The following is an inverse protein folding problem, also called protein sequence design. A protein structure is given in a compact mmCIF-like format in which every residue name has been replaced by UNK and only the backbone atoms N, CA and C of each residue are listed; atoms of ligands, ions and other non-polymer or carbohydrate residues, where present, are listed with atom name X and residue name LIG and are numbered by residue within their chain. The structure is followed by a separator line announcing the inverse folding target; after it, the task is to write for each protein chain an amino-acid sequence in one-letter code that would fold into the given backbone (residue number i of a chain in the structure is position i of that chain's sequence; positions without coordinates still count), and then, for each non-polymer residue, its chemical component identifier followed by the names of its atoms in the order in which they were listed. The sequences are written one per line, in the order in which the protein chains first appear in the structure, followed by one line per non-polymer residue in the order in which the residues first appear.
data_IF_599232100659
#
_entry.id   IF_599232100659
#
_cell.length_a   1.000
_cell.length_b   1.000
_cell.length_c   1.000
_cell.angle_alpha   90.00
_cell.angle_beta   90.00
_cell.angle_gamma   90.00
#
_symmetry.space_group_name_H-M   'P 1'
#
loop_
_entity.id
_entity.type
_entity.pdbx_description
1 polymer ?
#
# COMPACT_ATOMS: atom_id res chain seq x y z
N UNK A 1 29.53 10.51 -17.61
CA UNK A 1 28.11 10.34 -18.55
C UNK A 1 27.52 9.53 -17.16
N UNK A 2 26.43 10.09 -16.71
CA UNK A 2 25.92 9.51 -15.25
C UNK A 2 24.41 8.78 -16.24
N UNK A 3 24.15 7.72 -15.65
CA UNK A 3 23.27 7.06 -17.05
C UNK A 3 22.44 7.18 -16.05
N UNK A 4 21.34 7.72 -15.73
CA UNK A 4 20.03 7.86 -15.10
C UNK A 4 18.89 6.93 -15.87
N UNK A 5 18.95 5.44 -15.53
CA UNK A 5 18.17 4.72 -15.77
C UNK A 5 17.09 5.30 -14.98
N UNK A 6 15.44 5.93 -15.47
CA UNK A 6 14.52 5.86 -15.03
C UNK A 6 13.78 4.40 -14.65
N UNK A 7 14.62 3.69 -14.09
CA UNK A 7 13.45 2.35 -14.02
C UNK A 7 12.15 2.75 -13.29
N UNK A 8 11.12 3.15 -14.17
CA UNK A 8 9.71 3.09 -13.75
C UNK A 8 9.49 1.73 -14.16
N UNK A 9 9.76 1.09 -12.26
CA UNK A 9 9.44 -0.35 -12.06
C UNK A 9 7.54 0.08 -11.85
N UNK A 10 6.88 -0.49 -12.94
CA UNK A 10 5.62 -0.26 -12.80
C UNK A 10 5.03 -1.42 -11.44
N UNK A 11 5.59 -0.78 -10.21
CA UNK A 11 4.88 -1.55 -8.96
C UNK A 11 4.07 -1.06 -8.67
N UNK A 12 3.32 -1.39 -7.88
CA UNK A 12 1.98 -0.77 -7.48
C UNK A 12 2.20 -1.06 -5.42
N UNK A 13 2.21 0.76 -5.39
CA UNK A 13 2.70 0.75 -3.89
C UNK A 13 1.28 1.25 -3.39
N UNK A 14 1.22 0.78 -1.76
CA UNK A 14 0.28 1.39 -0.96
C UNK A 14 0.39 2.42 0.07
N UNK A 15 -0.14 3.01 0.49
CA UNK A 15 -0.02 4.24 1.62
C UNK A 15 -1.10 4.15 2.52
N UNK A 16 -0.64 4.20 3.52
CA UNK A 16 -1.52 4.45 4.64
C UNK A 16 -1.86 5.16 4.88
N UNK A 17 -3.38 5.53 5.27
CA UNK A 17 -4.02 6.63 5.44
C UNK A 17 -4.46 6.98 7.16
N UNK A 18 -3.22 6.62 8.32
CA UNK A 18 -3.62 6.59 9.24
C UNK A 18 -1.83 7.25 9.55
N UNK A 19 -1.09 6.89 9.10
CA UNK A 19 0.47 7.47 9.56
C UNK A 19 1.10 7.63 8.45
N UNK A 20 0.99 7.18 7.26
CA UNK A 20 1.49 7.90 6.14
C UNK A 20 2.51 6.39 5.46
N UNK A 21 2.78 5.37 6.05
CA UNK A 21 3.60 4.42 5.79
C UNK A 21 3.38 3.89 4.35
N UNK A 22 4.56 3.52 3.85
CA UNK A 22 4.28 3.33 2.58
C UNK A 22 4.61 1.54 2.52
N UNK A 23 3.57 0.87 1.71
CA UNK A 23 3.91 -0.53 1.60
C UNK A 23 4.26 -0.81 -0.04
N UNK A 24 6.02 -1.12 -0.62
CA UNK A 24 6.15 -1.34 -1.59
C UNK A 24 5.93 -2.86 -1.78
N UNK A 25 5.37 -3.05 -2.59
CA UNK A 25 4.45 -4.93 -2.76
C UNK A 25 5.29 -5.44 -4.56
N UNK A 26 6.29 -4.41 -4.83
CA UNK A 26 6.70 -5.66 -5.95
C UNK A 26 5.81 -6.32 -7.06
N UNK A 27 4.73 -5.76 -6.92
CA UNK A 27 3.67 -6.00 -7.99
C UNK A 27 3.09 -5.39 -9.12
N UNK A 28 3.22 -5.94 -10.09
CA UNK A 28 2.81 -5.32 -11.04
C UNK A 28 1.05 -5.47 -11.94
N UNK A 29 0.28 -5.80 -10.81
CA UNK A 29 -0.80 -5.95 -10.98
C UNK A 29 -1.54 -5.84 -9.89
N UNK A 30 -3.27 -4.96 -9.76
CA UNK A 30 -3.48 -4.29 -8.52
C UNK A 30 -4.02 -5.43 -7.30
N UNK A 31 -4.66 -6.73 -8.09
CA UNK A 31 -5.10 -7.84 -7.14
C UNK A 31 -3.87 -8.40 -6.82
N UNK A 32 -2.96 -8.69 -7.35
CA UNK A 32 -1.80 -9.43 -6.25
C UNK A 32 -0.78 -8.48 -5.63
N UNK A 33 -0.84 -6.73 -5.88
CA UNK A 33 -0.85 -5.89 -4.39
C UNK A 33 -1.61 -6.35 -3.79
N UNK A 34 -2.57 -6.02 -3.98
CA UNK A 34 -3.80 -5.79 -2.60
C UNK A 34 -4.01 -7.34 -1.89
N UNK A 35 -3.51 -8.61 -2.36
CA UNK A 35 -3.75 -9.94 -1.95
C UNK A 35 -1.88 -9.75 -0.99
N UNK A 36 -1.04 -9.10 -1.31
CA UNK A 36 -0.04 -9.15 -0.65
C UNK A 36 -0.03 -7.68 0.44
N UNK A 37 -1.04 -6.86 0.30
CA UNK A 37 -1.28 -6.04 1.59
C UNK A 37 -1.95 -6.52 2.45
N UNK A 38 -2.90 -7.65 2.47
CA UNK A 38 -3.94 -7.95 3.55
C UNK A 38 -3.10 -9.10 3.49
N UNK A 39 -2.33 -10.34 2.55
CA UNK A 39 -1.37 -10.81 4.08
C UNK A 39 -0.61 -10.54 5.04
N UNK A 40 0.09 -8.94 4.59
CA UNK A 40 1.33 -8.04 5.58
C UNK A 40 0.16 -7.38 6.62
N UNK A 41 -1.23 -7.44 6.55
CA UNK A 41 -1.83 -7.34 7.65
C UNK A 41 -2.67 -5.88 6.84
N UNK A 42 -2.81 -5.32 5.74
CA UNK A 42 -3.05 -4.34 5.59
C UNK A 42 -4.81 -4.33 5.22
N UNK A 43 -5.56 -3.68 6.01
CA UNK A 43 -6.90 -3.55 5.63
C UNK A 43 -7.77 -2.10 4.96
N UNK A 44 -8.59 -2.37 4.46
CA UNK A 44 -9.44 -0.98 4.02
C UNK A 44 -10.67 -0.79 5.34
N UNK A 45 -10.32 -0.05 5.79
CA UNK A 45 -11.55 0.11 6.68
C UNK A 45 -12.39 1.45 6.10
N UNK A 46 -13.61 1.00 6.87
CA UNK A 46 -14.85 2.12 6.65
C UNK A 46 -14.92 3.30 7.96
N UNK A 47 -14.70 4.09 8.01
CA UNK A 47 -14.90 5.37 8.62
C UNK A 47 -15.50 6.45 8.91
N UNK A 48 -17.37 6.07 9.41
CA UNK A 48 -18.36 6.83 8.44
C UNK A 48 -18.89 6.59 6.76
N UNK A 49 -18.14 7.52 6.16
CA UNK A 49 -18.73 7.33 4.64
C UNK A 49 -17.39 7.84 3.87
N UNK A 50 -16.34 7.62 4.47
CA UNK A 50 -15.01 7.71 3.89
C UNK A 50 -14.18 5.90 3.90
N UNK A 51 -13.71 5.84 2.93
CA UNK A 51 -12.69 4.37 3.18
C UNK A 51 -11.03 4.63 3.36
N UNK A 52 -10.81 4.15 4.35
CA UNK A 52 -9.39 4.30 4.64
C UNK A 52 -8.73 3.21 4.32
N UNK A 53 -7.35 2.92 4.00
CA UNK A 53 -6.44 2.20 3.69
C UNK A 53 -5.96 2.25 4.60
N UNK A 54 -5.89 0.92 5.71
CA UNK A 54 -4.56 0.80 7.03
C UNK A 54 -3.56 0.37 6.91
N UNK A 55 -2.74 0.39 7.30
CA UNK A 55 -1.49 -0.93 7.78
C UNK A 55 -1.86 -1.70 8.95
N UNK A 56 -1.66 -2.57 9.25
CA UNK A 56 -1.60 -3.37 10.35
C UNK A 56 -1.75 -2.66 11.77
N UNK A 57 -0.83 -1.99 12.32
CA UNK A 57 -0.62 -0.99 13.27
C UNK A 57 -1.43 0.01 12.87
N UNK A 58 -2.08 0.60 12.16
CA UNK A 58 -3.41 1.30 12.25
C UNK A 58 -4.80 1.04 12.48
N UNK A 59 -4.69 -0.26 11.67
CA UNK A 59 -6.21 -1.10 11.89
C UNK A 59 -6.26 -1.48 13.52
N UNK A 60 -5.70 -1.58 14.10
CA UNK A 60 -5.26 -2.05 15.76
C UNK A 60 -5.75 -1.05 16.28
N UNK A 61 -5.77 0.16 15.85
CA UNK A 61 -6.22 1.22 16.89
C UNK A 61 -7.69 2.11 16.11
N UNK A 62 -7.97 1.78 15.31
CA UNK A 62 -9.29 2.11 14.41
C UNK A 62 -10.16 1.54 14.90
#
# INVERSE_FOLDING_TARGET
MSTFTNQHTHTINFQCDGCGTSLDTEKFTFDSALDMAKAQGWRPVRDGDVWKHLCDDCEVIA
#
